data_IF_349412021805
#
_entry.id   IF_349412021805
#
_cell.length_a   1.000
_cell.length_b   1.000
_cell.length_c   1.000
_cell.angle_alpha   90.00
_cell.angle_beta   90.00
_cell.angle_gamma   90.00
#
_symmetry.space_group_name_H-M   'P 1'
#
loop_
_entity.id
_entity.type
_entity.pdbx_description
1 polymer ?
#
# COMPACT_ATOMS: atom_id res chain seq x y z
N UNK A 1 41.80 3.49 18.11
CA UNK A 1 40.05 2.45 18.42
C UNK A 1 39.80 2.51 17.06
N UNK A 2 40.16 2.01 16.00
CA UNK A 2 39.63 1.78 14.54
C UNK A 2 37.89 1.75 14.88
N UNK A 3 37.17 2.82 14.38
CA UNK A 3 35.83 2.52 14.56
C UNK A 3 35.36 1.39 13.43
N UNK A 4 34.45 0.03 14.00
CA UNK A 4 33.63 -0.83 13.10
C UNK A 4 33.45 0.28 12.05
N UNK A 5 33.08 -0.38 10.80
CA UNK A 5 32.93 -0.03 9.62
C UNK A 5 31.39 0.11 9.85
N UNK A 6 30.48 0.40 11.11
CA UNK A 6 29.42 0.74 11.20
C UNK A 6 28.88 1.77 10.58
N UNK A 7 27.75 1.85 9.61
CA UNK A 7 27.61 2.90 8.39
C UNK A 7 26.36 3.99 9.43
N UNK A 8 25.96 3.54 10.89
CA UNK A 8 25.20 4.42 11.40
C UNK A 8 25.04 3.55 13.47
N UNK A 9 25.18 4.75 13.64
CA UNK A 9 25.43 4.43 15.29
C UNK A 9 24.46 4.31 15.67
N UNK A 10 24.13 3.59 16.72
CA UNK A 10 22.86 2.37 16.78
C UNK A 10 22.14 3.95 18.36
N UNK A 11 22.67 4.67 18.59
CA UNK A 11 22.17 5.78 18.83
C UNK A 11 21.08 6.89 18.15
N UNK A 12 21.46 6.60 16.87
CA UNK A 12 20.12 6.97 15.68
C UNK A 12 19.68 5.84 15.23
N UNK A 13 20.04 4.92 14.56
CA UNK A 13 18.85 3.88 13.94
C UNK A 13 17.90 3.67 14.89
N UNK A 14 18.31 3.26 16.59
CA UNK A 14 17.41 2.74 17.24
C UNK A 14 16.23 3.58 17.35
N UNK A 15 16.07 5.11 17.93
CA UNK A 15 15.09 5.61 17.87
C UNK A 15 14.44 5.97 16.81
N UNK A 16 15.16 6.30 15.52
CA UNK A 16 14.47 5.85 13.78
C UNK A 16 13.22 5.07 14.20
N UNK A 17 14.25 3.96 14.28
CA UNK A 17 12.94 2.55 13.89
C UNK A 17 11.86 2.46 15.12
N UNK A 18 12.20 3.14 16.23
CA UNK A 18 11.35 2.93 17.30
C UNK A 18 9.95 4.58 16.77
N UNK A 19 10.28 5.64 16.30
CA UNK A 19 9.60 5.96 15.56
C UNK A 19 8.48 5.74 14.38
N UNK A 20 9.31 4.85 13.84
CA UNK A 20 8.51 4.06 12.22
C UNK A 20 7.87 3.34 12.49
N UNK A 21 8.28 1.96 14.14
CA UNK A 21 7.26 1.20 14.34
C UNK A 21 5.90 1.50 15.18
N UNK A 22 6.18 3.09 15.52
CA UNK A 22 5.01 3.74 16.29
C UNK A 22 4.37 4.50 15.25
N UNK A 23 4.88 4.82 14.44
CA UNK A 23 3.97 5.32 13.24
C UNK A 23 3.50 4.40 12.44
N UNK A 24 3.61 3.30 11.73
CA UNK A 24 3.16 1.70 11.56
C UNK A 24 2.07 0.97 12.26
N UNK A 25 2.41 1.34 13.83
CA UNK A 25 1.21 1.11 14.30
C UNK A 25 -0.20 1.60 14.99
N UNK A 26 0.26 3.22 14.97
CA UNK A 26 -1.03 4.41 14.43
C UNK A 26 -1.53 4.00 12.99
N UNK A 27 -1.12 3.62 12.16
CA UNK A 27 -1.35 3.48 11.05
C UNK A 27 -2.10 2.55 10.98
N UNK A 28 -1.79 1.32 11.58
CA UNK A 28 -2.20 -0.01 11.80
C UNK A 28 -4.25 0.34 12.75
N UNK A 29 -3.98 0.74 13.77
CA UNK A 29 -4.90 1.39 14.33
C UNK A 29 -6.11 2.04 13.30
N UNK A 30 -5.56 3.21 12.55
CA UNK A 30 -6.45 4.12 11.49
C UNK A 30 -6.84 3.34 10.84
N UNK A 31 -6.69 1.99 10.20
CA UNK A 31 -6.53 0.72 9.68
C UNK A 31 -8.13 0.36 9.48
N UNK A 32 -8.51 -0.07 10.73
CA UNK A 32 -9.75 -0.60 11.32
C UNK A 32 -10.88 -0.08 11.04
N UNK A 33 -10.81 1.07 10.51
CA UNK A 33 -12.31 2.03 9.94
C UNK A 33 -13.23 1.31 8.86
N UNK A 34 -14.40 1.60 8.84
CA UNK A 34 -15.13 0.55 7.68
C UNK A 34 -14.91 0.95 6.58
N UNK A 35 -14.12 2.23 6.20
CA UNK A 35 -14.54 2.94 5.32
C UNK A 35 -13.60 1.99 4.18
N UNK A 36 -12.75 1.02 4.32
CA UNK A 36 -11.62 0.41 3.23
C UNK A 36 -11.80 -0.66 3.05
N UNK A 37 -12.37 -1.26 1.92
CA UNK A 37 -12.56 -2.31 1.32
C UNK A 37 -12.14 -3.59 2.39
N UNK A 38 -12.49 -4.78 2.54
CA UNK A 38 -11.90 -6.12 3.50
C UNK A 38 -10.98 -6.58 2.23
N UNK A 39 -10.76 -6.43 0.97
CA UNK A 39 -9.09 -7.50 0.36
C UNK A 39 -8.54 -6.23 0.93
N UNK A 40 -8.47 -5.33 0.28
CA UNK A 40 -7.62 -4.24 0.56
C UNK A 40 -6.79 -4.06 1.90
N UNK A 41 -7.83 -4.31 2.98
CA UNK A 41 -7.59 -4.16 4.50
C UNK A 41 -6.18 -5.48 4.57
N UNK A 42 -7.05 -6.55 4.33
CA UNK A 42 -5.78 -7.67 4.73
C UNK A 42 -4.55 -7.62 3.79
N UNK A 43 -4.36 -7.03 2.58
CA UNK A 43 -2.62 -6.74 2.27
C UNK A 43 -2.41 -5.58 2.54
N UNK A 44 -2.65 -4.48 3.70
CA UNK A 44 -2.08 -4.03 3.82
C UNK A 44 -1.80 -4.02 5.15
N UNK A 45 -2.45 -4.76 6.27
CA UNK A 45 -2.18 -5.60 7.11
C UNK A 45 -1.08 -6.62 7.05
N UNK A 46 -0.66 -7.39 5.68
CA UNK A 46 0.30 -8.24 5.95
C UNK A 46 1.52 -7.61 5.80
N UNK A 47 1.21 -6.46 4.72
CA UNK A 47 2.40 -5.19 4.32
C UNK A 47 3.03 -4.54 5.94
N UNK A 48 2.54 -4.54 6.54
CA UNK A 48 2.48 -3.40 8.08
C UNK A 48 3.83 -4.79 8.64
N UNK A 49 2.59 -5.66 8.75
CA UNK A 49 3.30 -6.63 9.87
C UNK A 49 4.83 -7.16 9.00
N UNK A 50 5.30 -7.08 7.62
CA UNK A 50 6.35 -7.62 7.01
C UNK A 50 7.06 -6.08 7.41
N UNK A 51 6.90 -4.91 7.37
CA UNK A 51 7.53 -3.67 7.81
C UNK A 51 8.15 -3.63 9.42
N UNK A 52 6.96 -4.06 9.98
CA UNK A 52 7.67 -4.72 11.56
C UNK A 52 8.36 -5.08 11.63
N UNK A 53 8.47 -6.25 10.93
CA UNK A 53 9.34 -7.82 11.17
C UNK A 53 10.73 -7.10 10.57
N UNK A 54 11.06 -6.19 9.84
CA UNK A 54 11.86 -5.84 8.74
C UNK A 54 12.95 -4.77 9.79
N UNK A 55 12.17 -4.05 10.15
CA UNK A 55 12.72 -2.87 11.14
C UNK A 55 13.64 -3.68 11.74
N UNK A 56 13.70 -4.55 12.89
CA UNK A 56 14.50 -4.97 13.69
C UNK A 56 15.96 -5.48 12.91
N UNK A 57 15.25 -6.27 11.55
CA UNK A 57 16.46 -6.69 10.86
C UNK A 57 17.53 -5.89 10.41
N UNK A 58 16.95 -4.41 10.24
CA UNK A 58 17.83 -3.22 9.54
C UNK A 58 19.00 -2.60 10.27
N UNK A 59 17.65 -2.33 11.81
CA UNK A 59 19.00 -2.04 12.56
C UNK A 59 19.55 -2.58 12.85
N UNK A 60 19.60 -4.19 13.10
CA UNK A 60 20.67 -5.01 13.38
C UNK A 60 21.50 -5.19 12.21
N UNK A 61 21.12 -4.94 11.22
CA UNK A 61 22.41 -4.83 9.98
C UNK A 61 23.01 -3.14 9.82
N UNK A 62 22.72 -2.48 10.28
CA UNK A 62 22.93 -1.23 9.98
C UNK A 62 24.03 -0.96 11.44
N UNK A 63 23.50 -1.59 12.39
CA UNK A 63 24.14 -1.04 13.71
C UNK A 63 24.64 -2.15 14.56
N UNK A 64 24.48 -2.98 14.34
CA UNK A 64 25.21 -3.99 15.02
C UNK A 64 26.44 -5.56 14.33
N UNK A 65 26.14 -5.30 13.45
CA UNK A 65 27.62 -6.33 12.24
C UNK A 65 28.02 -5.77 11.71
N UNK A 66 29.25 -5.68 12.34
CA UNK A 66 30.64 -5.14 11.49
C UNK A 66 30.87 -6.35 10.44
N UNK A 67 31.70 -5.70 9.34
CA UNK A 67 31.82 -6.26 7.62
C UNK A 67 32.75 -6.72 7.91
N UNK A 68 34.28 -6.14 8.86
CA UNK A 68 35.13 -6.48 8.99
C UNK A 68 35.65 -7.44 9.53
N UNK A 69 34.77 -8.00 10.49
CA UNK A 69 34.75 -9.00 11.78
C UNK A 69 34.27 -10.11 11.00
N UNK A 70 32.48 -9.96 10.68
CA UNK A 70 31.79 -11.09 10.51
C UNK A 70 30.82 -10.86 9.18
N UNK A 71 31.96 -11.13 8.43
CA UNK A 71 31.18 -11.11 6.95
C UNK A 71 29.85 -11.94 6.60
N UNK A 72 30.40 -13.40 7.28
CA UNK A 72 28.81 -14.08 6.63
C UNK A 72 27.77 -13.66 7.26
N UNK A 73 27.77 -12.98 8.66
CA UNK A 73 26.60 -12.71 9.57
C UNK A 73 26.64 -11.43 8.68
N UNK A 74 27.17 -10.39 8.90
CA UNK A 74 26.39 -9.43 7.49
C UNK A 74 25.69 -9.58 6.40
N UNK A 75 26.25 -10.55 5.90
CA UNK A 75 25.76 -10.81 3.87
C UNK A 75 24.33 -11.63 4.16
N UNK A 76 24.53 -12.39 5.50
CA UNK A 76 23.06 -13.03 5.75
C UNK A 76 21.75 -12.06 6.35
N UNK A 77 22.45 -11.52 6.80
CA UNK A 77 21.79 -9.92 7.41
C UNK A 77 21.37 -9.23 6.20
N UNK A 78 21.84 -8.63 5.45
CA UNK A 78 21.73 -8.02 4.25
C UNK A 78 20.87 -8.82 3.02
N UNK A 79 20.74 -10.29 3.05
CA UNK A 79 20.30 -10.76 2.22
C UNK A 79 18.64 -11.28 2.85
N UNK A 80 18.63 -11.15 4.36
CA UNK A 80 17.31 -11.38 4.95
C UNK A 80 16.25 -9.69 4.76
N UNK A 81 17.25 -8.39 4.73
CA UNK A 81 16.68 -7.01 4.22
C UNK A 81 16.35 -7.31 2.92
N UNK A 82 16.67 -7.42 2.04
CA UNK A 82 16.22 -7.89 0.65
C UNK A 82 15.24 -8.67 0.43
N UNK A 83 15.06 -9.66 0.98
CA UNK A 83 13.93 -10.67 1.16
C UNK A 83 13.03 -9.85 1.20
N UNK A 84 12.94 -9.17 2.69
CA UNK A 84 11.93 -8.85 3.38
C UNK A 84 11.37 -7.31 2.53
N UNK A 85 12.36 -6.91 1.83
CA UNK A 85 11.83 -5.22 1.25
C UNK A 85 10.99 -6.55 -0.65
N UNK A 86 11.80 -7.09 -0.57
CA UNK A 86 10.88 -7.67 -1.78
C UNK A 86 9.15 -8.13 -1.57
N UNK A 87 9.43 -8.79 -0.76
CA UNK A 87 8.11 -9.11 0.05
C UNK A 87 7.30 -7.61 0.20
N UNK A 88 7.85 -7.31 1.12
CA UNK A 88 7.08 -5.52 0.90
C UNK A 88 6.77 -4.93 -0.10
N UNK A 89 7.54 -4.90 -1.29
CA UNK A 89 7.27 -4.84 -2.62
C UNK A 89 5.82 -5.34 -3.52
N UNK A 90 6.50 -6.77 -3.47
CA UNK A 90 5.43 -7.47 -3.92
C UNK A 90 4.09 -7.33 -3.29
N UNK A 91 3.92 -6.90 -2.26
CA UNK A 91 2.49 -6.92 -1.33
C UNK A 91 2.29 -5.15 -1.82
N UNK A 92 2.94 -4.69 -2.12
CA UNK A 92 2.63 -3.15 -2.34
C UNK A 92 2.26 -3.01 -4.06
N UNK A 93 2.62 -4.12 -4.92
CA UNK A 93 2.26 -3.95 -6.06
C UNK A 93 0.76 -5.04 -6.21
N UNK A 94 0.43 -5.97 -5.44
CA UNK A 94 -0.46 -6.51 -5.23
C UNK A 94 -2.00 -5.46 -5.00
N UNK A 95 -1.25 -4.81 -3.80
CA UNK A 95 -2.24 -3.39 -3.64
C UNK A 95 -3.00 -2.90 -4.89
N UNK A 96 -1.50 -2.00 -5.05
CA UNK A 96 -1.95 -1.12 -6.76
C UNK A 96 -2.77 -1.72 -7.70
N UNK A 97 -2.48 -3.15 -7.56
CA UNK A 97 -3.32 -3.95 -8.88
C UNK A 97 -4.62 -4.11 -8.45
N UNK A 98 -4.90 -4.68 -7.26
CA UNK A 98 -6.30 -4.73 -6.62
C UNK A 98 -6.69 -3.44 -6.53
N UNK A 99 -6.03 -2.16 -6.32
CA UNK A 99 -6.32 -0.92 -6.35
C UNK A 99 -6.81 -0.22 -7.87
N UNK A 100 -6.57 -0.27 -8.84
CA UNK A 100 -6.44 -0.42 -10.26
C UNK A 100 -7.67 -1.29 -10.73
N UNK A 101 -7.64 -2.18 -9.91
CA UNK A 101 -9.14 -3.41 -10.76
C UNK A 101 -10.68 -2.97 -9.95
N UNK A 102 -10.43 -2.51 -8.89
CA UNK A 102 -11.30 -1.52 -7.83
C UNK A 102 -11.76 -0.67 -8.53
N UNK A 103 -11.45 0.09 -9.09
CA UNK A 103 -11.09 1.48 -10.02
C UNK A 103 -12.01 1.49 -11.04
N UNK A 104 -11.28 0.71 -11.96
CA UNK A 104 -11.77 0.18 -13.41
C UNK A 104 -13.38 -0.21 -12.96
N UNK A 105 -13.24 -0.72 -12.37
CA UNK A 105 -15.32 -1.89 -12.16
C UNK A 105 -16.05 -0.17 -11.79
N UNK A 106 -15.51 0.78 -11.16
CA UNK A 106 -16.34 1.95 -10.36
C UNK A 106 -16.41 2.20 -11.59
N UNK A 107 -15.65 2.71 -12.14
CA UNK A 107 -15.67 3.53 -13.57
C UNK A 107 -16.41 2.98 -14.43
N UNK A 108 -16.46 1.91 -14.53
CA UNK A 108 -17.45 1.11 -15.87
C UNK A 108 -18.51 1.09 -15.56
N UNK A 109 -18.77 1.10 -14.16
CA UNK A 109 -20.36 1.29 -13.66
C UNK A 109 -21.04 2.64 -13.97
N UNK A 110 -20.07 3.73 -13.09
CA UNK A 110 -20.68 5.29 -13.57
C UNK A 110 -20.47 5.37 -14.54
N UNK A 111 -19.84 4.96 -16.11
CA UNK A 111 -20.44 4.85 -17.19
C UNK A 111 -21.69 4.29 -18.21
N UNK A 112 -21.93 3.29 -17.42
CA UNK A 112 -23.46 2.91 -17.79
C UNK A 112 -24.48 3.04 -17.24
N UNK A 113 -24.53 3.97 -15.82
CA UNK A 113 -25.28 4.79 -15.41
C UNK A 113 -25.56 5.66 -15.65
N UNK A 114 -24.41 6.41 -16.10
CA UNK A 114 -24.34 7.56 -16.89
C UNK A 114 -25.21 7.96 -18.61
N UNK A 115 -25.13 6.67 -19.15
CA UNK A 115 -25.45 6.20 -20.11
C UNK A 115 -26.55 6.18 -20.18
N UNK A 116 -27.37 5.15 -19.25
CA UNK A 116 -28.22 5.21 -19.39
C UNK A 116 -29.28 6.18 -18.75
N UNK A 117 -28.93 7.14 -18.09
CA UNK A 117 -29.24 8.68 -17.60
C UNK A 117 -29.51 9.27 -18.99
N UNK A 118 -28.55 9.30 -19.64
CA UNK A 118 -29.10 9.41 -21.14
C UNK A 118 -29.70 9.31 -22.26
N UNK A 119 -29.62 8.46 -21.98
CA UNK A 119 -30.55 7.35 -22.99
C UNK A 119 -32.09 7.67 -22.30
N UNK A 120 -32.27 7.28 -21.44
CA UNK A 120 -33.84 8.01 -20.54
C UNK A 120 -34.12 9.68 -21.23
N UNK A 121 -33.01 10.49 -20.87
CA UNK A 121 -33.60 12.07 -21.67
C UNK A 121 -33.92 11.99 -22.87
N UNK A 122 -33.06 11.15 -23.73
CA UNK A 122 -33.44 11.33 -25.38
C UNK A 122 -34.60 10.66 -25.37
N UNK A 123 -34.90 9.48 -24.88
CA UNK A 123 -36.60 8.88 -25.03
C UNK A 123 -37.72 9.84 -24.47
N UNK A 124 -37.74 10.62 -23.28
CA UNK A 124 -38.42 11.67 -22.88
C UNK A 124 -38.67 13.03 -23.25
N UNK A 125 -37.57 13.32 -24.05
CA UNK A 125 -37.22 14.29 -25.40
C UNK A 125 -38.34 13.82 -26.50
N UNK A 126 -37.94 12.57 -27.11
CA UNK A 126 -38.73 12.05 -28.12
C UNK A 126 -39.63 11.92 -27.92
N UNK A 127 -40.41 11.38 -26.78
CA UNK A 127 -41.70 11.62 -26.45
C UNK A 127 -42.78 12.58 -26.32
N UNK A 128 -42.00 14.12 -25.74
CA UNK A 128 -42.83 15.04 -25.46
C UNK A 128 -42.25 15.92 -27.47
N UNK A 129 -41.58 15.57 -28.08
CA UNK A 129 -41.69 15.83 -29.63
C UNK A 129 -42.89 15.24 -30.10
N UNK A 130 -43.52 14.29 -30.24
CA UNK A 130 -44.14 13.66 -30.95
C UNK A 130 -46.15 13.85 -30.32
N UNK A 131 -45.96 14.00 -28.67
CA UNK A 131 -47.00 14.30 -28.32
C UNK A 131 -47.21 15.81 -28.46
N UNK A 132 -46.28 16.71 -28.73
CA UNK A 132 -46.61 17.97 -29.41
C UNK A 132 -47.05 18.59 -31.24
N UNK A 133 -46.96 17.43 -31.78
CA UNK A 133 -47.10 17.07 -33.34
C UNK A 133 -48.51 16.81 -33.79
N UNK A 134 -49.24 16.19 -32.72
CA UNK A 134 -50.82 15.74 -32.85
C UNK A 134 -51.65 16.78 -33.08
N UNK A 135 -52.53 17.08 -34.51
CA UNK A 135 -53.26 17.80 -35.36
C UNK A 135 -54.07 17.74 -34.65
N UNK A 136 -54.69 18.79 -33.69
CA UNK A 136 -55.99 19.03 -33.38
C UNK A 136 -57.46 19.14 -34.50
#
# INVERSE_FOLDING_TARGET
>A
MMFAAVHVHPVISVPVAIAAAVTLMWYWWRLGRPTVPAPRRRLRRVSLVLMIIALPTLVRGLSFVDPAIHKKAYVLSWTFVLVMVGLIFVTALLDAFVSMHLHRRAYERELHDAASTLAQALREQDGAARAGDKPG
#
